data_IF_439485021623
#
_entry.id   IF_439485021623
#
_cell.length_a   1.000
_cell.length_b   1.000
_cell.length_c   1.000
_cell.angle_alpha   90.00
_cell.angle_beta   90.00
_cell.angle_gamma   90.00
#
_symmetry.space_group_name_H-M   'P 1'
#
loop_
_entity.id
_entity.type
_entity.pdbx_description
1 polymer ?
#
# COMPACT_ATOMS: atom_id res chain seq x y z
N UNK A 1 9.98 67.70 -37.26
CA UNK A 1 11.70 67.84 -38.66
C UNK A 1 10.92 66.04 -39.44
N UNK A 2 11.63 65.79 -40.56
CA UNK A 2 12.28 64.67 -41.14
C UNK A 2 12.27 63.63 -40.45
N UNK A 3 11.51 62.37 -40.78
CA UNK A 3 12.04 61.38 -41.86
C UNK A 3 13.18 60.44 -41.73
N UNK A 4 13.14 59.54 -42.26
CA UNK A 4 12.56 58.22 -43.86
C UNK A 4 12.09 56.88 -42.93
N UNK A 5 11.69 55.97 -43.59
CA UNK A 5 11.38 55.55 -45.28
C UNK A 5 10.63 53.93 -44.97
N UNK A 6 9.23 54.21 -45.76
CA UNK A 6 9.15 53.81 -47.88
C UNK A 6 9.89 51.85 -47.46
N UNK A 7 8.39 51.29 -47.54
CA UNK A 7 8.24 50.18 -48.67
C UNK A 7 9.01 49.07 -49.34
N UNK A 8 8.36 47.86 -49.82
CA UNK A 8 7.47 47.44 -49.71
C UNK A 8 7.50 46.64 -51.61
N UNK A 9 6.37 45.69 -51.77
CA UNK A 9 5.87 45.41 -53.68
C UNK A 9 6.62 43.78 -53.51
N UNK A 10 5.91 42.67 -54.22
CA UNK A 10 4.46 42.79 -55.04
C UNK A 10 4.07 41.58 -55.38
N UNK A 11 2.96 41.22 -55.41
CA UNK A 11 1.96 40.57 -56.30
C UNK A 11 2.11 39.45 -57.34
N UNK A 12 1.41 37.95 -57.31
CA UNK A 12 0.52 37.81 -57.82
C UNK A 12 0.51 37.12 -59.29
N UNK A 13 0.45 36.32 -60.37
CA UNK A 13 -1.07 35.91 -60.47
C UNK A 13 -1.17 34.05 -60.71
N UNK A 14 -2.84 33.79 -61.31
CA UNK A 14 -2.91 32.84 -61.52
C UNK A 14 -2.92 32.25 -62.49
N UNK A 15 -2.77 30.76 -63.11
CA UNK A 15 -3.28 30.33 -64.46
C UNK A 15 -3.51 28.49 -64.10
N UNK A 16 -4.36 28.15 -64.72
CA UNK A 16 -5.03 26.83 -65.05
C UNK A 16 -4.55 25.68 -66.75
N UNK A 17 -4.19 25.20 -66.39
CA UNK A 17 -3.77 23.95 -67.32
C UNK A 17 -4.68 22.57 -67.40
N UNK A 18 -5.09 21.66 -68.65
CA UNK A 18 -5.69 20.41 -68.74
C UNK A 18 -5.61 19.84 -69.68
N UNK A 19 -4.87 18.54 -69.87
CA UNK A 19 -5.08 17.66 -70.38
C UNK A 19 -5.06 16.06 -69.89
N UNK A 20 -5.31 14.55 -70.73
CA UNK A 20 -5.53 13.74 -69.97
C UNK A 20 -5.30 12.53 -70.53
N UNK A 21 -5.05 11.48 -69.91
CA UNK A 21 -5.37 10.13 -69.70
C UNK A 21 -4.56 9.15 -70.99
N UNK A 22 -3.93 7.89 -71.13
CA UNK A 22 -3.91 6.89 -71.52
C UNK A 22 -3.98 6.10 -70.11
N UNK A 23 -4.26 4.47 -70.60
CA UNK A 23 -4.63 3.05 -69.49
C UNK A 23 -3.60 2.20 -69.96
N UNK A 24 -3.04 1.79 -68.67
CA UNK A 24 -2.73 0.24 -68.42
C UNK A 24 -3.67 -0.66 -67.47
N UNK A 25 -4.23 -1.58 -66.95
CA UNK A 25 -4.57 -2.57 -65.53
C UNK A 25 -3.66 -3.27 -66.18
N UNK A 26 -3.12 -4.35 -64.85
CA UNK A 26 -4.52 -5.43 -64.01
C UNK A 26 -4.76 -4.83 -63.15
N UNK A 27 -5.78 -5.78 -62.50
CA UNK A 27 -5.96 -6.55 -61.78
C UNK A 27 -5.63 -6.98 -60.70
N UNK A 28 -5.70 -6.95 -59.32
CA UNK A 28 -6.84 -6.69 -59.04
C UNK A 28 -6.76 -8.18 -57.45
N UNK A 29 -6.68 -7.79 -56.64
CA UNK A 29 -7.34 -9.02 -55.61
C UNK A 29 -7.74 -7.77 -54.22
N UNK A 30 -8.68 -7.97 -53.79
CA UNK A 30 -9.08 -7.49 -52.72
C UNK A 30 -9.18 -7.64 -51.14
N UNK A 31 -8.19 -6.94 -50.24
CA UNK A 31 -8.75 -6.87 -48.99
C UNK A 31 -9.25 -5.80 -48.72
N UNK A 32 -10.60 -5.65 -47.72
CA UNK A 32 -11.01 -4.20 -47.94
C UNK A 32 -10.63 -3.27 -46.46
N UNK A 33 -9.92 -2.94 -45.99
CA UNK A 33 -9.74 -2.43 -44.80
C UNK A 33 -10.51 -1.39 -44.20
N UNK A 34 -11.94 -1.64 -44.63
CA UNK A 34 -12.92 -1.04 -43.84
C UNK A 34 -12.22 0.09 -42.65
N UNK A 35 -13.29 1.23 -42.75
CA UNK A 35 -13.01 2.35 -41.35
C UNK A 35 -14.29 1.99 -40.46
N UNK A 36 -14.24 1.24 -39.71
CA UNK A 36 -14.90 0.96 -38.37
C UNK A 36 -14.62 2.06 -37.82
N UNK A 37 -16.12 2.86 -37.46
CA UNK A 37 -16.05 3.92 -36.35
C UNK A 37 -16.43 3.51 -35.10
N UNK A 38 -15.07 3.71 -33.78
CA UNK A 38 -14.99 3.96 -32.44
C UNK A 38 -16.35 3.49 -31.99
N UNK A 39 -16.94 3.01 -32.01
CA UNK A 39 -18.14 2.76 -30.84
C UNK A 39 -17.79 2.57 -29.72
N UNK A 40 -17.40 4.05 -29.35
CA UNK A 40 -16.85 3.97 -27.36
C UNK A 40 -17.90 4.09 -25.98
N UNK A 41 -18.80 3.39 -26.56
CA UNK A 41 -19.80 3.17 -25.22
C UNK A 41 -20.34 1.90 -25.63
N UNK A 42 -19.81 0.92 -25.21
CA UNK A 42 -20.56 -0.51 -26.07
C UNK A 42 -20.46 -1.40 -25.08
N UNK A 43 -19.56 -1.61 -24.01
CA UNK A 43 -19.49 -2.91 -23.17
C UNK A 43 -19.55 -2.90 -22.00
N UNK A 44 -19.54 -2.01 -21.10
CA UNK A 44 -19.25 -1.44 -19.61
C UNK A 44 -19.48 -2.72 -18.91
N UNK A 45 -20.55 -3.67 -18.85
CA UNK A 45 -20.78 -4.70 -18.05
C UNK A 45 -19.55 -5.79 -18.37
N UNK A 46 -19.27 -6.28 -19.28
CA UNK A 46 -17.96 -7.25 -19.49
C UNK A 46 -16.78 -6.80 -19.23
N UNK A 47 -16.42 -5.94 -19.88
CA UNK A 47 -15.07 -5.04 -19.48
C UNK A 47 -14.37 -5.08 -18.31
N UNK A 48 -15.20 -4.75 -17.09
CA UNK A 48 -14.27 -4.60 -16.28
C UNK A 48 -14.06 -5.69 -15.08
N UNK A 49 -14.64 -6.63 -15.51
CA UNK A 49 -14.54 -7.97 -14.64
C UNK A 49 -13.33 -8.65 -15.72
N UNK A 50 -13.52 -8.81 -16.73
CA UNK A 50 -12.69 -9.43 -17.62
C UNK A 50 -11.01 -8.67 -16.93
N UNK A 51 -11.02 -7.32 -17.35
CA UNK A 51 -10.00 -6.86 -17.10
C UNK A 51 -9.50 -7.10 -15.42
N UNK A 52 -10.30 -7.39 -14.67
CA UNK A 52 -9.63 -7.25 -13.70
C UNK A 52 -9.67 -8.74 -12.99
N UNK A 53 -9.95 -9.82 -13.58
CA UNK A 53 -9.38 -11.20 -13.89
C UNK A 53 -8.29 -11.28 -14.13
N UNK A 54 -8.02 -10.38 -15.59
CA UNK A 54 -6.23 -10.51 -16.11
C UNK A 54 -5.53 -9.70 -15.56
N UNK A 55 -5.45 -9.41 -14.85
CA UNK A 55 -4.48 -8.34 -13.46
C UNK A 55 -4.87 -9.57 -12.25
N UNK A 56 -5.56 -10.01 -11.99
CA UNK A 56 -4.96 -10.80 -10.97
C UNK A 56 -4.54 -12.17 -11.08
N UNK A 57 -4.64 -12.38 -12.47
CA UNK A 57 -3.89 -13.96 -13.44
C UNK A 57 -2.43 -13.74 -13.67
N UNK A 58 -1.78 -11.92 -13.80
CA UNK A 58 -0.78 -11.44 -13.33
C UNK A 58 -0.04 -11.65 -11.73
N UNK A 59 1.67 -11.70 -12.38
CA UNK A 59 1.99 -11.55 -11.17
C UNK A 59 2.21 -10.19 -10.72
N UNK A 60 2.58 -9.98 -9.27
CA UNK A 60 2.15 -8.72 -9.31
C UNK A 60 3.66 -7.89 -9.45
N UNK A 61 3.55 -6.25 -10.43
CA UNK A 61 4.01 -5.62 -10.72
C UNK A 61 4.58 -5.64 -11.99
N UNK A 62 4.10 -7.16 -12.59
CA UNK A 62 4.19 -7.43 -14.29
C UNK A 62 3.05 -6.71 -14.91
N UNK A 63 2.33 -6.35 -14.67
CA UNK A 63 0.94 -5.78 -15.57
C UNK A 63 0.89 -4.10 -14.95
N UNK A 64 1.80 -3.39 -14.89
CA UNK A 64 1.60 -2.09 -14.24
C UNK A 64 0.99 -1.18 -15.20
N UNK A 65 1.18 -1.07 -16.28
CA UNK A 65 -0.02 -0.73 -17.07
C UNK A 65 -1.34 -0.93 -16.65
N UNK A 66 -2.17 -2.12 -16.85
CA UNK A 66 -3.04 -2.37 -16.70
C UNK A 66 -3.54 -2.10 -14.93
N UNK A 67 -2.47 -2.40 -14.18
CA UNK A 67 -2.95 -2.54 -12.33
C UNK A 67 -2.97 -0.28 -12.66
N UNK A 68 -2.15 0.19 -13.18
CA UNK A 68 -2.45 1.45 -13.29
C UNK A 68 -3.83 2.08 -14.13
N UNK A 69 -4.40 1.26 -14.81
CA UNK A 69 -5.67 1.60 -15.70
C UNK A 69 -6.47 1.11 -14.18
N UNK A 70 -7.05 -0.07 -13.76
CA UNK A 70 -7.46 -0.04 -12.50
C UNK A 70 -7.60 0.75 -11.41
N UNK A 71 -6.65 1.04 -10.91
CA UNK A 71 -6.41 2.05 -10.35
C UNK A 71 -6.82 3.31 -10.30
N UNK A 72 -6.45 3.75 -11.64
CA UNK A 72 -7.30 5.27 -12.45
C UNK A 72 -8.62 5.29 -12.50
N UNK A 73 -9.43 3.70 -13.03
CA UNK A 73 -10.78 3.77 -13.26
C UNK A 73 -11.53 3.16 -11.59
N UNK A 74 -10.91 2.33 -10.60
CA UNK A 74 -11.78 2.63 -9.11
C UNK A 74 -11.44 3.91 -8.43
N UNK A 75 -10.45 4.97 -8.50
CA UNK A 75 -10.08 5.77 -8.07
C UNK A 75 -11.59 6.74 -8.54
N UNK A 76 -11.02 7.36 -9.76
CA UNK A 76 -11.51 8.68 -10.65
C UNK A 76 -12.78 7.89 -11.35
N UNK A 77 -13.58 7.52 -11.37
CA UNK A 77 -14.85 6.74 -11.39
C UNK A 77 -15.51 6.18 -10.42
N UNK A 78 -15.22 5.47 -9.48
CA UNK A 78 -16.23 4.73 -8.41
C UNK A 78 -15.88 5.62 -7.10
N UNK A 79 -14.77 6.35 -6.61
CA UNK A 79 -14.67 6.33 -5.35
C UNK A 79 -13.91 7.67 -5.13
N UNK A 80 -13.48 8.50 -5.79
CA UNK A 80 -13.06 9.84 -5.45
C UNK A 80 -13.87 10.83 -5.83
N UNK A 81 -15.78 10.65 -6.13
CA UNK A 81 -16.81 11.79 -6.58
C UNK A 81 -17.81 11.91 -5.34
N UNK A 82 -17.31 11.35 -4.44
CA UNK A 82 -18.84 10.98 -3.10
C UNK A 82 -18.52 11.75 -1.48
N UNK A 83 -19.67 12.34 -1.61
CA UNK A 83 -19.31 13.66 -0.52
C UNK A 83 -19.98 12.59 1.06
N UNK A 84 -20.32 11.89 0.93
CA UNK A 84 -20.15 10.73 2.13
C UNK A 84 -19.80 9.55 1.70
N UNK A 85 -18.59 9.31 3.21
CA UNK A 85 -17.68 8.24 3.77
C UNK A 85 -18.78 6.91 3.76
N UNK A 86 -19.55 6.65 3.65
CA UNK A 86 -20.57 5.59 3.17
C UNK A 86 -20.84 5.15 1.35
N UNK A 87 -20.87 5.84 0.91
CA UNK A 87 -20.65 5.66 -0.48
C UNK A 87 -19.45 5.24 -0.59
N UNK A 88 -18.18 5.80 -0.85
CA UNK A 88 -17.01 5.18 -1.08
C UNK A 88 -16.86 3.98 -0.48
N UNK A 89 -17.85 3.56 0.63
CA UNK A 89 -17.36 2.52 1.35
C UNK A 89 -17.78 1.37 0.87
N UNK A 90 -19.21 1.51 0.63
CA UNK A 90 -20.40 0.81 -0.57
C UNK A 90 -19.54 0.61 -2.04
N UNK A 91 -19.21 1.59 -2.40
CA UNK A 91 -18.20 1.14 -3.66
C UNK A 91 -17.12 0.45 -3.88
N UNK A 92 -15.88 1.01 -3.25
CA UNK A 92 -14.53 -0.34 -2.56
C UNK A 92 -15.44 -1.85 -2.32
N UNK A 93 -16.28 -1.86 -1.57
CA UNK A 93 -16.90 -3.30 -0.88
C UNK A 93 -17.79 -3.72 -2.30
N UNK A 94 -18.36 -3.49 -3.06
CA UNK A 94 -18.76 -4.43 -4.18
C UNK A 94 -17.13 -4.38 -5.71
N UNK A 95 -16.52 -3.37 -5.03
CA UNK A 95 -15.04 -3.68 -5.88
C UNK A 95 -14.17 -5.15 -5.52
N UNK A 96 -14.63 -5.14 -4.07
CA UNK A 96 -13.49 -6.69 -3.41
C UNK A 96 -14.71 -7.51 -3.35
N UNK A 97 -15.36 -7.51 -2.51
CA UNK A 97 -16.35 -8.75 -1.64
C UNK A 97 -16.51 -9.85 -3.17
N UNK A 98 -16.51 -9.71 -4.45
CA UNK A 98 -16.71 -10.49 -5.59
C UNK A 98 -15.42 -11.60 -5.54
N UNK A 99 -14.57 -10.99 -5.01
CA UNK A 99 -12.99 -12.21 -4.93
C UNK A 99 -12.84 -13.02 -3.99
N UNK A 100 -11.93 -14.35 -3.63
CA UNK A 100 -11.11 -14.25 -2.62
C UNK A 100 -10.27 -13.76 -1.98
N UNK A 101 -10.14 -13.78 -0.78
CA UNK A 101 -9.42 -12.50 -0.17
C UNK A 101 -8.16 -12.35 -0.86
N UNK A 102 -7.46 -13.10 -0.76
CA UNK A 102 -6.26 -13.46 -1.88
C UNK A 102 -6.24 -11.59 -2.63
N UNK A 103 -7.54 -12.26 -3.73
CA UNK A 103 -7.59 -11.35 -4.55
C UNK A 103 -8.28 -9.69 -4.16
N UNK A 104 -8.61 -10.01 -2.73
CA UNK A 104 -9.50 -8.82 -2.43
C UNK A 104 -8.18 -7.38 -1.77
N UNK A 105 -7.37 -8.44 -0.99
CA UNK A 105 -6.29 -7.58 -0.52
C UNK A 105 -5.25 -6.99 -1.50
N UNK A 106 -4.70 -7.96 -2.48
CA UNK A 106 -4.56 -7.88 -4.10
C UNK A 106 -5.14 -6.32 -4.33
N UNK A 107 -6.24 -6.34 -4.83
CA UNK A 107 -7.11 -4.87 -5.52
C UNK A 107 -6.83 -4.04 -4.51
N UNK A 108 -7.33 -4.19 -3.08
CA UNK A 108 -6.79 -3.34 -2.51
C UNK A 108 -5.57 -2.27 -2.37
N UNK A 109 -4.76 -3.03 -2.33
CA UNK A 109 -3.22 -2.83 -2.71
C UNK A 109 -2.93 -1.94 -4.15
N UNK A 110 -3.48 -2.66 -5.35
CA UNK A 110 -3.54 -1.83 -6.54
C UNK A 110 -4.16 -0.60 -6.56
N UNK A 111 -5.36 -0.23 -5.68
CA UNK A 111 -5.94 0.42 -5.81
C UNK A 111 -5.41 2.07 -4.57
N UNK A 112 -4.91 1.40 -3.44
CA UNK A 112 -4.84 2.13 -3.11
C UNK A 112 -2.95 2.21 -2.29
N UNK A 113 -2.27 1.84 -2.54
CA UNK A 113 -0.96 0.93 -1.83
C UNK A 113 -0.14 2.35 -2.47
N UNK A 114 1.34 2.25 -2.33
CA UNK A 114 2.18 2.96 -2.83
C UNK A 114 2.48 3.05 -3.81
N UNK A 115 2.44 4.21 -4.52
CA UNK A 115 2.34 4.48 -5.72
C UNK A 115 4.45 5.38 -6.51
N UNK A 116 4.88 5.39 -7.43
CA UNK A 116 5.93 6.50 -8.01
C UNK A 116 5.84 7.81 -8.50
N UNK A 117 5.53 8.53 -7.64
CA UNK A 117 5.88 9.93 -8.07
C UNK A 117 5.59 10.55 -9.49
N UNK A 118 7.03 9.76 -9.91
CA UNK A 118 7.19 10.34 -11.41
C UNK A 118 6.10 9.66 -12.55
N UNK A 119 5.42 8.70 -12.41
CA UNK A 119 4.32 7.82 -13.36
C UNK A 119 3.23 7.63 -12.81
N UNK A 120 2.93 7.22 -11.01
CA UNK A 120 1.85 6.85 -10.80
C UNK A 120 1.66 5.66 -10.71
N UNK A 121 2.35 4.64 -11.15
CA UNK A 121 2.46 3.28 -11.37
C UNK A 121 2.96 2.58 -9.40
N UNK A 122 1.93 1.71 -9.24
CA UNK A 122 1.99 0.55 -8.18
C UNK A 122 3.78 0.39 -7.89
N UNK A 123 4.58 0.24 -6.80
CA UNK A 123 5.31 0.16 -6.21
C UNK A 123 5.83 -0.88 -5.44
N UNK A 124 5.40 -2.16 -5.93
CA UNK A 124 5.23 -3.51 -5.06
C UNK A 124 6.48 -3.39 -4.22
N UNK A 125 7.60 -3.23 -4.52
CA UNK A 125 9.00 -3.21 -4.00
C UNK A 125 9.03 -2.54 -2.72
N UNK A 126 8.32 -1.26 -2.62
CA UNK A 126 8.33 -0.06 -1.29
C UNK A 126 8.07 -1.15 0.32
N UNK A 127 7.40 -2.04 -0.29
CA UNK A 127 6.90 -2.69 1.27
C UNK A 127 8.19 -3.30 1.50
N UNK A 128 8.51 -3.98 0.72
CA UNK A 128 9.76 -5.29 0.91
C UNK A 128 10.92 -4.43 0.89
N UNK A 129 11.57 -3.49 0.40
CA UNK A 129 12.89 -3.06 0.33
C UNK A 129 13.38 -2.01 1.12
N UNK A 130 12.58 -1.18 1.58
CA UNK A 130 13.26 -0.04 2.59
C UNK A 130 11.94 0.42 3.53
N UNK A 131 12.26 0.88 4.56
CA UNK A 131 11.04 1.97 5.14
C UNK A 131 10.37 3.21 4.14
N UNK A 132 8.82 3.17 4.45
CA UNK A 132 7.70 3.38 3.44
C UNK A 132 7.60 4.44 4.17
N UNK A 133 7.32 6.31 3.96
CA UNK A 133 6.91 7.07 3.79
C UNK A 133 5.57 6.91 4.79
N UNK A 134 4.77 7.64 5.77
CA UNK A 134 3.14 7.97 6.11
C UNK A 134 2.88 8.13 4.78
N UNK A 135 2.89 9.60 3.69
CA UNK A 135 2.29 9.44 2.98
C UNK A 135 1.55 8.62 1.59
N UNK A 136 2.98 7.64 1.79
CA UNK A 136 2.58 6.41 0.73
C UNK A 136 1.63 5.49 1.33
N UNK A 137 1.82 5.86 2.43
CA UNK A 137 0.37 4.00 3.38
C UNK A 137 -0.80 4.66 3.51
N UNK A 138 -0.89 6.51 4.05
CA UNK A 138 -1.68 6.90 3.92
C UNK A 138 -3.33 6.76 3.64
N UNK A 139 -2.85 6.34 2.43
CA UNK A 139 -4.21 6.15 0.93
C UNK A 139 -4.64 5.13 1.44
N UNK A 140 -3.75 3.61 1.73
CA UNK A 140 -4.02 2.52 2.21
C UNK A 140 -4.74 2.06 3.45
N UNK A 141 -4.41 2.92 4.50
CA UNK A 141 -4.70 2.93 5.89
C UNK A 141 -6.25 3.54 6.08
N UNK A 142 -6.75 4.75 5.17
CA UNK A 142 -7.96 5.15 4.87
C UNK A 142 -8.50 4.74 4.25
N UNK A 143 -8.23 3.49 3.14
CA UNK A 143 -9.04 2.49 3.13
C UNK A 143 -9.20 1.62 4.21
N UNK A 144 -8.96 1.35 4.42
CA UNK A 144 -8.71 -0.23 5.68
C UNK A 144 -9.78 -0.03 6.86
N UNK A 145 -9.59 1.68 7.34
CA UNK A 145 -10.71 2.07 8.06
C UNK A 145 -11.48 2.44 7.63
N UNK A 146 -11.69 2.87 6.56
CA UNK A 146 -13.67 2.81 5.50
C UNK A 146 -14.20 1.44 5.65
N UNK A 147 -13.26 0.59 4.92
CA UNK A 147 -13.75 -0.74 5.54
C UNK A 147 -14.51 -1.18 6.88
N UNK A 148 -13.21 -1.13 8.01
CA UNK A 148 -13.61 -1.53 9.32
C UNK A 148 -14.61 -0.47 9.83
N UNK A 149 -14.65 0.74 9.55
CA UNK A 149 -15.81 1.78 10.50
C UNK A 149 -17.15 1.83 9.22
N UNK A 150 -17.33 0.68 8.49
CA UNK A 150 -18.64 0.54 7.85
C UNK A 150 -20.31 -0.16 8.14
N UNK A 151 -20.83 0.91 8.48
CA UNK A 151 -21.81 0.46 9.25
C UNK A 151 -22.94 -0.43 8.01
N UNK A 152 -22.55 -0.76 7.05
CA UNK A 152 -23.49 -1.48 6.26
C UNK A 152 -22.85 -2.77 6.70
N UNK A 153 -23.10 -3.89 7.27
CA UNK A 153 -22.76 -4.80 8.09
C UNK A 153 -22.37 -6.26 6.84
N UNK A 154 -21.77 -5.94 5.28
CA UNK A 154 -21.00 -6.83 4.75
C UNK A 154 -19.53 -7.01 5.03
N UNK A 155 -19.16 -6.12 6.33
CA UNK A 155 -17.89 -6.35 6.47
C UNK A 155 -17.72 -6.51 7.77
N UNK A 156 -17.00 -7.38 8.54
CA UNK A 156 -17.16 -8.12 9.85
C UNK A 156 -15.67 -7.61 10.47
N UNK A 157 -15.08 -7.17 11.51
CA UNK A 157 -14.00 -7.09 12.24
C UNK A 157 -13.03 -8.35 11.59
N UNK A 158 -13.21 -9.25 11.04
CA UNK A 158 -12.37 -10.69 11.10
C UNK A 158 -12.21 -10.24 9.89
N UNK A 159 -13.38 -10.02 9.38
CA UNK A 159 -13.12 -9.76 7.58
C UNK A 159 -11.72 -8.74 7.34
N UNK A 160 -11.84 -7.63 7.90
CA UNK A 160 -10.82 -6.19 7.70
C UNK A 160 -9.27 -6.79 8.18
N UNK A 161 -9.17 -7.85 9.38
CA UNK A 161 -7.93 -8.44 10.28
C UNK A 161 -7.39 -9.55 9.14
N UNK A 162 -8.43 -10.24 8.02
CA UNK A 162 -7.80 -10.92 7.44
C UNK A 162 -7.29 -10.62 5.93
N UNK A 163 -7.77 -9.10 5.30
CA UNK A 163 -7.44 -8.73 4.85
C UNK A 163 -5.99 -8.31 5.16
N UNK A 164 -5.82 -7.41 6.06
CA UNK A 164 -4.61 -6.51 6.59
C UNK A 164 -3.75 -7.84 6.95
N UNK A 165 -3.92 -9.25 7.19
CA UNK A 165 -3.19 -10.30 7.72
C UNK A 165 -2.35 -10.79 5.97
N UNK A 166 -3.12 -11.24 4.75
CA UNK A 166 -2.84 -11.11 3.88
C UNK A 166 -2.48 -10.39 3.36
N UNK A 167 -2.36 -8.95 2.98
CA UNK A 167 -1.48 -7.36 2.28
C UNK A 167 -0.42 -7.83 2.95
N UNK A 168 -0.12 -8.33 4.79
CA UNK A 168 1.01 -8.05 5.12
C UNK A 168 1.83 -9.55 4.61
N UNK A 169 1.22 -10.51 4.19
CA UNK A 169 2.08 -11.71 4.00
C UNK A 169 2.73 -12.74 3.87
N UNK A 170 1.85 -13.35 5.30
CA UNK A 170 1.56 -14.30 5.87
C UNK A 170 2.51 -15.87 5.29
N UNK A 171 3.13 -16.74 5.95
CA UNK A 171 3.85 -17.74 5.31
C UNK A 171 3.12 -18.50 5.10
N UNK A 172 2.50 -18.73 3.81
CA UNK A 172 1.92 -19.91 3.12
C UNK A 172 2.95 -20.24 1.58
N UNK A 173 4.12 -21.13 2.29
CA UNK A 173 4.56 -21.98 1.16
C UNK A 173 3.93 -22.46 0.19
N UNK A 174 2.57 -22.89 0.21
CA UNK A 174 2.06 -24.03 -0.66
C UNK A 174 1.39 -23.46 -1.93
N UNK A 175 1.38 -22.38 -2.03
CA UNK A 175 1.19 -21.69 -2.98
C UNK A 175 2.12 -20.57 -3.57
N UNK A 176 3.13 -20.97 -4.38
CA UNK A 176 4.22 -20.43 -4.80
C UNK A 176 3.70 -18.98 -6.28
N UNK A 177 2.97 -19.49 -6.63
CA UNK A 177 2.56 -18.42 -8.18
C UNK A 177 1.75 -17.60 -8.05
N UNK A 178 0.74 -16.78 -7.13
CA UNK A 178 0.17 -15.68 -7.10
C UNK A 178 0.03 -15.13 -5.70
N UNK A 179 1.24 -15.05 -4.84
CA UNK A 179 1.07 -13.89 -4.15
C UNK A 179 1.27 -12.44 -4.12
N UNK A 180 0.17 -12.27 -2.88
CA UNK A 180 -0.32 -10.33 -2.75
C UNK A 180 0.41 -9.58 -3.50
N UNK A 181 1.85 -9.61 -2.54
CA UNK A 181 3.13 -8.91 -2.88
C UNK A 181 4.09 -9.95 -2.89
N UNK A 182 5.31 -9.76 -3.73
CA UNK A 182 6.20 -10.65 -4.66
C UNK A 182 6.96 -11.23 -3.22
N UNK A 183 6.86 -10.54 -2.01
CA UNK A 183 7.76 -11.46 -0.95
C UNK A 183 7.14 -10.51 0.56
N UNK A 184 7.24 -11.07 1.54
CA UNK A 184 6.49 -10.75 2.62
C UNK A 184 6.91 -8.98 2.87
N UNK A 185 5.80 -8.40 3.84
CA UNK A 185 6.78 -6.74 3.89
C UNK A 185 7.37 -6.84 5.09
N UNK A 186 8.36 -5.61 5.49
CA UNK A 186 9.12 -5.27 6.36
C UNK A 186 8.24 -4.98 7.46
N UNK A 187 8.43 -5.49 8.44
CA UNK A 187 7.96 -5.43 9.85
C UNK A 187 7.70 -3.57 10.57
N UNK A 188 8.06 -2.56 10.07
CA UNK A 188 8.95 -1.23 10.23
C UNK A 188 7.19 -1.23 9.04
N UNK A 189 7.11 -1.29 7.91
CA UNK A 189 6.03 -0.92 7.38
C UNK A 189 4.98 -1.32 7.75
N UNK A 190 4.74 -2.78 7.67
CA UNK A 190 3.22 -3.12 8.81
C UNK A 190 2.76 -2.69 9.86
N UNK A 191 3.88 -2.20 10.76
CA UNK A 191 3.59 -1.83 11.90
C UNK A 191 2.90 0.25 11.90
N UNK A 192 3.80 0.77 10.62
CA UNK A 192 3.40 2.17 10.25
C UNK A 192 1.66 2.08 9.26
N UNK A 193 1.61 1.04 9.45
CA UNK A 193 0.31 0.88 7.96
C UNK A 193 -0.78 0.67 9.36
N UNK A 194 -0.16 0.11 11.16
CA UNK A 194 -1.27 -0.28 11.71
C UNK A 194 -1.57 0.53 12.54
N UNK A 195 -0.22 1.62 13.15
CA UNK A 195 -0.54 2.80 13.22
C UNK A 195 -1.22 3.90 12.77
N UNK A 196 -1.29 3.95 10.84
CA UNK A 196 -2.32 4.74 10.83
C UNK A 196 -3.43 4.50 10.21
N UNK A 197 -3.18 3.06 10.38
CA UNK A 197 -4.85 2.64 10.15
C UNK A 197 -5.70 2.28 12.08
N UNK A 198 -5.08 2.84 12.48
CA UNK A 198 -6.23 3.05 13.82
C UNK A 198 -6.10 2.79 15.29
N UNK A 199 -6.16 2.92 16.36
CA UNK A 199 -6.67 2.73 17.65
C UNK A 199 -7.04 1.11 17.44
N UNK A 200 -8.52 0.97 16.90
CA UNK A 200 -9.37 0.11 16.78
C UNK A 200 -8.79 -1.14 16.24
N UNK A 201 -8.17 -0.59 14.64
CA UNK A 201 -7.96 -2.12 14.30
C UNK A 201 -6.27 -2.94 14.68
N UNK A 202 -5.60 -1.14 14.70
CA UNK A 202 -4.07 -1.67 15.49
C UNK A 202 -4.80 -2.93 16.48
N UNK A 203 -5.46 -2.49 17.60
CA UNK A 203 -5.39 -3.52 18.59
C UNK A 203 -6.34 -5.07 18.03
N UNK A 204 -7.30 -4.80 17.32
CA UNK A 204 -8.24 -6.22 16.75
C UNK A 204 -7.18 -6.84 15.78
N UNK A 205 -6.29 -6.75 15.42
CA UNK A 205 -4.49 -6.93 14.68
C UNK A 205 -4.29 -7.51 15.87
N UNK A 206 -3.61 -6.89 16.79
CA UNK A 206 -2.81 -7.62 17.84
C UNK A 206 -3.45 -8.46 18.66
N UNK A 207 -5.10 -8.44 18.90
CA UNK A 207 -5.67 -9.44 19.92
C UNK A 207 -6.15 -10.56 19.30
N UNK A 208 -6.07 -10.81 17.68
CA UNK A 208 -6.46 -12.09 16.71
C UNK A 208 -5.16 -12.53 16.50
N UNK A 209 -3.59 -12.45 16.89
CA UNK A 209 -2.13 -12.90 16.75
C UNK A 209 -2.13 -13.13 18.26
N UNK A 210 -2.69 -12.21 19.03
CA UNK A 210 -2.57 -12.95 20.95
C UNK A 210 -3.51 -14.00 20.90
N UNK A 211 -4.73 -14.13 20.48
CA UNK A 211 -5.32 -15.25 21.09
C UNK A 211 -5.00 -16.47 20.07
N UNK A 212 -4.45 -16.78 19.07
CA UNK A 212 -4.00 -17.49 18.64
C UNK A 212 -2.58 -17.87 18.88
N UNK A 213 -1.90 -17.36 20.22
CA UNK A 213 -0.82 -17.94 20.37
C UNK A 213 0.45 -16.72 20.23
N UNK A 214 0.50 -16.47 19.41
CA UNK A 214 1.59 -16.35 18.20
C UNK A 214 2.32 -14.96 19.15
N UNK A 215 2.99 -15.06 20.33
CA UNK A 215 3.59 -14.23 21.43
C UNK A 215 4.80 -13.37 20.53
N UNK A 216 5.36 -14.45 19.57
CA UNK A 216 7.01 -14.10 19.56
C UNK A 216 7.00 -12.77 18.16
N UNK A 217 6.04 -13.35 17.39
CA UNK A 217 5.80 -12.36 16.34
C UNK A 217 5.01 -10.99 16.61
N UNK A 218 4.14 -11.20 17.74
CA UNK A 218 4.03 -9.93 18.34
C UNK A 218 4.18 -9.36 19.18
N UNK A 219 5.48 -9.74 19.78
CA UNK A 219 6.60 -8.92 20.54
C UNK A 219 7.32 -8.53 19.76
N UNK A 220 7.72 -9.36 18.33
CA UNK A 220 8.50 -8.58 16.83
C UNK A 220 7.70 -7.15 16.40
N UNK A 221 6.76 -7.39 16.81
CA UNK A 221 5.61 -6.17 16.07
C UNK A 221 5.36 -4.98 17.34
N UNK A 222 5.84 -5.49 18.79
CA UNK A 222 5.84 -4.57 19.56
C UNK A 222 6.70 -3.70 19.53
N UNK A 223 8.43 -4.19 18.83
CA UNK A 223 9.53 -3.42 18.73
C UNK A 223 8.99 -2.38 17.70
N UNK A 224 8.55 -3.17 16.48
CA UNK A 224 8.72 -2.05 15.25
C UNK A 224 7.81 -1.08 15.57
N UNK A 225 6.59 -1.28 16.14
CA UNK A 225 5.49 -0.21 16.36
C UNK A 225 6.17 1.00 17.33
N UNK A 226 7.27 0.77 18.25
CA UNK A 226 7.82 1.68 19.22
C UNK A 226 9.02 2.44 18.25
N UNK A 227 9.97 1.26 17.40
CA UNK A 227 10.34 2.11 16.49
C UNK A 227 10.14 2.92 14.85
N UNK A 228 8.71 2.81 15.27
CA UNK A 228 7.90 3.68 13.89
C UNK A 228 7.90 4.71 15.22
N UNK A 229 7.44 4.61 16.34
CA UNK A 229 7.06 5.96 17.44
C UNK A 229 8.28 6.71 17.09
N UNK A 230 9.53 6.23 17.69
CA UNK A 230 10.55 7.20 17.48
C UNK A 230 11.09 7.83 16.15
N UNK A 231 10.96 6.92 15.10
CA UNK A 231 11.62 7.48 13.92
C UNK A 231 10.12 8.65 13.46
N UNK A 232 9.13 8.36 13.28
CA UNK A 232 7.96 9.31 12.90
C UNK A 232 7.31 10.24 13.58
N UNK A 233 8.00 10.09 15.49
CA UNK A 233 7.78 11.06 16.05
C UNK A 233 6.02 11.19 17.04
N UNK A 234 5.56 9.64 16.54
CA UNK A 234 4.38 9.12 17.29
C UNK A 234 4.32 9.24 18.88
N UNK A 235 3.80 9.10 20.15
CA UNK A 235 3.62 9.63 21.03
C UNK A 235 3.92 8.36 21.85
N UNK A 236 4.86 7.74 22.30
CA UNK A 236 5.51 6.33 23.22
C UNK A 236 4.34 5.72 23.91
N UNK A 237 3.92 6.69 24.82
CA UNK A 237 2.82 6.24 25.64
C UNK A 237 1.38 5.16 24.51
N UNK A 238 0.90 5.62 23.60
CA UNK A 238 0.18 4.87 22.68
C UNK A 238 0.88 3.27 22.66
N UNK A 239 2.51 3.04 22.17
CA UNK A 239 3.21 1.86 22.11
C UNK A 239 2.60 1.27 23.58
N UNK A 240 2.97 1.48 24.19
CA UNK A 240 2.98 1.04 25.85
C UNK A 240 1.83 0.51 26.52
N UNK A 241 0.77 1.96 26.13
CA UNK A 241 -0.92 1.77 26.47
C UNK A 241 -1.49 0.41 25.29
N UNK A 242 -0.93 0.20 23.82
CA UNK A 242 -1.34 -0.36 23.21
C UNK A 242 -0.76 -2.02 23.53
N UNK A 243 0.35 -2.10 23.80
CA UNK A 243 0.90 -3.50 24.28
C UNK A 243 0.55 -4.34 26.11
N UNK A 244 -0.16 -3.23 26.90
CA UNK A 244 -0.82 -3.06 28.02
C UNK A 244 -2.25 -3.94 27.68
N UNK A 245 -2.41 -3.30 26.69
CA UNK A 245 -3.97 -3.61 26.31
C UNK A 245 -3.94 -5.05 25.27
N UNK A 246 -3.35 -5.23 24.70
CA UNK A 246 -2.87 -6.41 23.94
C UNK A 246 -2.02 -7.85 25.16
N UNK A 247 -1.68 -7.53 26.30
CA UNK A 247 -1.21 -8.85 27.13
C UNK A 247 -2.20 -8.69 27.96
N UNK A 248 -3.76 -8.29 28.35
CA UNK A 248 -5.15 -8.29 28.68
C UNK A 248 -5.77 -9.35 28.02
N UNK A 249 -5.56 -9.44 26.92
CA UNK A 249 -5.94 -10.69 25.93
C UNK A 249 -5.72 -11.91 26.32
N UNK A 250 -4.24 -11.85 26.61
CA UNK A 250 -3.93 -13.37 26.97
C UNK A 250 -4.55 -13.93 28.45
N UNK A 251 -4.52 -15.07 28.06
CA UNK A 251 -5.48 -15.89 29.30
C UNK A 251 -4.73 -16.05 30.49
N UNK A 252 -3.62 -16.33 30.69
CA UNK A 252 -3.01 -17.07 32.00
C UNK A 252 -2.06 -15.71 32.07
N UNK A 253 -1.54 -15.85 33.25
CA UNK A 253 -0.54 -15.17 33.99
C UNK A 253 0.94 -15.51 33.26
N UNK A 254 0.91 -16.43 32.87
CA UNK A 254 2.46 -17.63 32.83
C UNK A 254 2.37 -16.54 30.90
N UNK A 255 1.86 -16.60 30.18
CA UNK A 255 1.13 -16.63 28.77
C UNK A 255 1.51 -14.50 28.78
N UNK A 256 0.89 -14.29 29.26
CA UNK A 256 1.46 -12.73 29.68
C UNK A 256 2.95 -12.43 30.28
N UNK A 257 3.67 -13.08 31.07
CA UNK A 257 5.00 -13.26 31.25
C UNK A 257 5.78 -13.53 29.93
N UNK A 258 5.16 -14.61 29.32
CA UNK A 258 6.03 -15.07 28.66
C UNK A 258 5.91 -14.00 27.11
N UNK A 259 4.70 -13.28 26.91
CA UNK A 259 4.81 -12.27 25.89
C UNK A 259 5.81 -11.38 26.33
N UNK A 260 5.42 -10.86 27.45
CA UNK A 260 6.51 -9.43 27.94
C UNK A 260 7.99 -10.01 28.07
N UNK A 261 8.50 -11.30 28.61
CA UNK A 261 10.06 -11.81 28.16
C UNK A 261 10.14 -11.78 26.68
N UNK A 262 9.46 -11.92 25.78
CA UNK A 262 9.42 -11.84 23.99
C UNK A 262 9.38 -10.20 23.81
N UNK A 263 8.90 -9.34 24.71
CA UNK A 263 9.13 -8.20 23.64
C UNK A 263 10.83 -7.77 24.07
N UNK A 264 11.29 -7.97 25.40
CA UNK A 264 12.38 -8.04 25.79
C UNK A 264 13.67 -8.60 24.89
N UNK A 265 13.74 -10.32 24.71
CA UNK A 265 13.97 -10.94 24.32
C UNK A 265 13.90 -10.29 22.81
N UNK A 266 13.03 -9.79 21.65
CA UNK A 266 12.87 -9.04 20.83
C UNK A 266 13.85 -8.16 20.52
N UNK A 267 13.57 -6.92 21.78
CA UNK A 267 14.58 -5.50 21.27
C UNK A 267 16.10 -5.77 21.18
N UNK A 268 16.47 -7.04 22.14
CA UNK A 268 17.60 -7.76 22.52
C UNK A 268 18.13 -8.10 21.17
N UNK A 269 17.44 -9.35 20.62
CA UNK A 269 18.02 -9.51 19.41
C UNK A 269 18.37 -8.75 18.23
N UNK A 270 17.13 -7.96 17.95
CA UNK A 270 17.24 -6.56 16.76
C UNK A 270 18.48 -5.75 17.10
N UNK A 271 18.77 -5.39 18.30
CA UNK A 271 19.82 -4.54 18.65
C UNK A 271 21.38 -5.50 18.56
N UNK A 272 21.28 -6.32 18.68
CA UNK A 272 22.67 -7.19 18.86
C UNK A 272 22.55 -7.27 17.04
N UNK A 273 21.17 -8.05 16.43
CA UNK A 273 21.86 -7.90 14.89
C UNK A 273 22.06 -6.72 13.81
N UNK A 274 21.44 -5.40 14.39
CA UNK A 274 21.83 -4.20 13.82
C UNK A 274 23.21 -3.91 14.39
N UNK A 275 23.41 -4.46 15.42
CA UNK A 275 25.23 -3.82 16.26
C UNK A 275 26.51 -4.64 15.50
N UNK A 276 25.94 -5.97 15.20
CA UNK A 276 26.72 -6.52 14.09
C UNK A 276 26.48 -6.46 12.96
N UNK A 277 25.62 -5.70 12.26
CA UNK A 277 25.63 -5.10 10.53
C UNK A 277 26.28 -3.99 10.86
N UNK A 278 26.22 -2.99 11.93
CA UNK A 278 27.36 -1.58 11.93
C UNK A 278 28.62 -2.21 12.26
N UNK A 279 29.22 -3.30 13.03
CA UNK A 279 30.59 -3.36 13.52
C UNK A 279 31.27 -4.44 12.37
N UNK A 280 30.26 -4.71 11.49
CA UNK A 280 30.97 -5.57 9.78
C UNK A 280 31.22 -4.89 8.84
N UNK A 281 31.11 -3.46 8.99
CA UNK A 281 32.07 -2.81 8.29
C UNK A 281 31.71 -2.42 6.42
N UNK A 282 30.52 -2.99 6.02
CA UNK A 282 29.93 -2.91 4.53
C UNK A 282 29.78 -1.49 3.84
N UNK A 283 30.66 -0.80 3.46
CA UNK A 283 30.86 0.10 3.50
C UNK A 283 29.71 1.54 3.06
N UNK A 284 28.69 1.11 1.98
CA UNK A 284 28.26 2.10 1.43
C UNK A 284 26.73 1.78 1.96
N UNK A 285 26.65 1.51 3.41
CA UNK A 285 25.72 1.48 3.95
C UNK A 285 25.63 1.81 5.66
N UNK A 286 27.23 2.10 5.90
CA UNK A 286 27.50 2.37 7.24
C UNK A 286 26.82 3.54 7.92
N UNK A 287 26.50 4.59 7.41
CA UNK A 287 25.59 5.35 7.87
C UNK A 287 24.14 4.94 8.13
N UNK A 288 23.42 4.44 7.02
CA UNK A 288 22.30 4.50 7.69
C UNK A 288 22.04 2.99 8.60
N UNK A 289 22.35 2.40 8.63
CA UNK A 289 22.90 1.28 9.55
C UNK A 289 23.00 1.61 11.27
N UNK A 290 24.17 2.82 11.09
CA UNK A 290 24.43 3.38 12.16
C UNK A 290 22.87 3.93 13.11
N UNK A 291 22.24 4.81 11.99
CA UNK A 291 21.31 5.52 12.28
C UNK A 291 19.81 4.68 12.41
N UNK A 292 19.41 3.48 12.12
CA UNK A 292 18.48 2.80 12.45
C UNK A 292 18.80 1.90 13.91
N UNK A 293 20.14 1.32 14.04
CA UNK A 293 20.71 1.25 15.24
C UNK A 293 20.08 2.54 16.06
N UNK A 294 20.73 3.75 16.45
CA UNK A 294 20.36 4.58 16.83
C UNK A 294 18.93 4.89 17.38
N UNK A 295 17.69 4.81 16.21
CA UNK A 295 16.61 4.83 16.52
C UNK A 295 16.05 3.52 17.39
N UNK A 296 16.66 2.64 17.11
CA UNK A 296 15.89 1.32 17.47
C UNK A 296 16.68 1.13 19.44
N UNK A 297 17.87 1.86 19.81
CA UNK A 297 18.42 1.94 21.16
C UNK A 297 17.11 2.88 22.05
N UNK A 298 16.88 4.12 21.01
CA UNK A 298 15.96 5.41 21.95
C UNK A 298 15.03 4.90 21.99
N UNK A 299 14.30 3.79 20.79
CA UNK A 299 12.96 3.15 20.88
C UNK A 299 12.94 2.61 22.34
N UNK A 300 13.83 1.71 22.43
CA UNK A 300 14.01 0.79 23.40
C UNK A 300 14.07 1.72 24.97
N UNK A 301 15.34 2.77 25.13
CA UNK A 301 14.93 3.82 26.07
C UNK A 301 13.70 4.26 26.30
N UNK A 302 12.83 5.02 25.34
CA UNK A 302 11.78 5.94 25.33
C UNK A 302 10.81 4.86 25.87
N UNK A 303 10.76 3.62 25.61
CA UNK A 303 9.67 2.79 25.63
C UNK A 303 9.74 1.91 27.16
N UNK A 304 10.78 1.68 27.86
CA UNK A 304 11.25 1.73 29.04
C UNK A 304 10.93 2.61 30.18
N UNK A 305 11.23 3.59 29.90
CA UNK A 305 10.91 4.71 30.70
C UNK A 305 9.61 5.10 30.83
N UNK A 306 8.99 4.79 29.96
CA UNK A 306 7.27 5.06 29.59
C UNK A 306 6.59 4.13 30.37
N UNK A 307 6.70 2.83 30.16
CA UNK A 307 6.60 1.62 31.48
C UNK A 307 6.30 2.12 32.84
N UNK A 308 7.81 2.33 33.21
CA UNK A 308 8.22 3.24 34.19
C UNK A 308 7.51 4.54 35.29
N UNK A 309 6.83 5.20 34.24
CA UNK A 309 6.21 6.60 34.36
C UNK A 309 4.78 5.75 34.39
N UNK A 310 3.87 4.90 33.86
CA UNK A 310 2.62 4.34 33.75
C UNK A 310 2.57 3.37 35.16
N UNK A 311 3.91 2.95 35.29
CA UNK A 311 4.01 2.23 36.76
C UNK A 311 3.70 2.96 38.22
N UNK A 312 4.87 3.54 37.35
CA UNK A 312 4.77 4.74 39.12
C UNK A 312 3.19 5.49 39.62
N UNK A 313 2.90 6.12 38.30
CA UNK A 313 1.54 6.66 37.88
C UNK A 313 0.20 5.62 39.13
N UNK A 314 0.66 4.55 38.31
CA UNK A 314 -0.73 3.37 38.80
C UNK A 314 -0.57 2.89 40.24
N UNK A 315 0.75 3.61 40.68
CA UNK A 315 0.96 3.38 42.32
C UNK A 315 0.69 4.34 43.21
N UNK A 316 0.19 5.38 42.76
CA UNK A 316 -0.17 6.74 43.42
C UNK A 316 -1.33 6.99 43.64
N UNK A 317 -2.93 6.33 43.25
CA UNK A 317 -4.06 6.37 43.42
C UNK A 317 -4.21 5.03 43.82
#
# INVERSE_FOLDING_TARGET
MTSTVSTSFTLIPNQKYRRSSRRSKPFCNTVDTDSESLSTLGNFKALPLEIFQMVLKYLSGSARKLELRIRLFCRSVLLNHWIHRSDSAFWLTRILKPWPMVNQARLLYIIFGPVSSLNGHVVWQKMTEGPTDETSLKGLADAIKLLYDTEAKEWTADDVISLVDELSGNENPLYFTIKVVPREWLMENNARLLILSGNNICFTFMASKAVNGRAVELAKLVVFLALVCEKDLYCMDWAVKMMQKVCKVFSTPGERNNFLQSVENAFAHMIMDMLQSVMSGDRDEEDSSFLNLFHLVNAQANFHKEILYLTMRSTST
#
